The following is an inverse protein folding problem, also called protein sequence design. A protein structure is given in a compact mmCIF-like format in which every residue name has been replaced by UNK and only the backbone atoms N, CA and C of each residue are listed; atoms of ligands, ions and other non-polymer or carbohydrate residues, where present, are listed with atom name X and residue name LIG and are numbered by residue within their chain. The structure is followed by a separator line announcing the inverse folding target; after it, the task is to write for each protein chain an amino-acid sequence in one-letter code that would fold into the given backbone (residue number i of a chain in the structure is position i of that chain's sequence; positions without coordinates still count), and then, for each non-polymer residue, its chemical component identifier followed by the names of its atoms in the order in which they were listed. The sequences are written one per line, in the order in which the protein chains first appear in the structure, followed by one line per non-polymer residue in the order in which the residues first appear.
data_IF_742990384256
#
_entry.id   IF_742990384256
#
_cell.length_a   1.000
_cell.length_b   1.000
_cell.length_c   1.000
_cell.angle_alpha   90.00
_cell.angle_beta   90.00
_cell.angle_gamma   90.00
#
_symmetry.space_group_name_H-M   'P 1'
#
loop_
_entity.id
_entity.type
_entity.pdbx_description
1 polymer ?
#
# COMPACT_ATOMS: atom_id res chain seq x y z
N UNK A 1 3.30 20.83 -31.07
CA UNK A 1 4.68 20.16 -29.56
C UNK A 1 3.78 19.38 -28.11
N UNK A 2 3.43 18.09 -28.85
CA UNK A 2 2.32 17.84 -27.31
C UNK A 2 3.00 17.29 -26.59
N UNK A 3 3.09 18.82 -25.49
CA UNK A 3 3.52 18.54 -24.37
C UNK A 3 2.64 17.21 -23.26
N UNK A 4 3.51 15.83 -23.21
CA UNK A 4 2.93 14.34 -22.58
C UNK A 4 2.46 15.15 -20.96
N UNK A 5 1.08 14.95 -20.49
CA UNK A 5 0.43 15.24 -19.20
C UNK A 5 2.16 15.01 -18.00
N UNK A 6 1.91 16.12 -17.38
CA UNK A 6 3.09 15.89 -16.33
C UNK A 6 2.60 15.09 -15.30
N UNK A 7 3.13 13.54 -15.06
CA UNK A 7 3.61 13.10 -13.70
C UNK A 7 2.39 11.79 -14.04
N UNK A 8 3.09 11.07 -13.62
CA UNK A 8 2.33 10.04 -13.81
C UNK A 8 1.62 9.61 -12.17
N UNK A 9 0.23 8.98 -12.03
CA UNK A 9 -0.40 8.60 -11.16
C UNK A 9 0.65 7.96 -9.84
N UNK A 10 0.60 7.66 -8.22
CA UNK A 10 1.24 7.52 -7.80
C UNK A 10 1.71 6.15 -7.99
N UNK A 11 0.49 5.31 -7.66
CA UNK A 11 0.64 4.02 -7.93
C UNK A 11 1.40 3.38 -9.21
N UNK A 12 1.02 3.85 -10.10
CA UNK A 12 1.72 3.83 -11.72
C UNK A 12 3.35 4.14 -11.88
N UNK A 13 3.68 5.51 -11.19
CA UNK A 13 5.04 5.63 -10.67
C UNK A 13 5.65 5.00 -10.05
N UNK A 14 4.89 4.69 -8.99
CA UNK A 14 5.61 3.33 -7.74
C UNK A 14 6.09 2.20 -8.56
N UNK A 15 5.52 1.23 -9.60
CA UNK A 15 5.11 0.22 -10.48
C UNK A 15 6.28 0.19 -11.39
N UNK A 16 5.98 1.34 -12.62
CA UNK A 16 6.74 1.52 -13.80
C UNK A 16 8.21 2.07 -13.41
N UNK A 17 8.19 3.25 -12.16
CA UNK A 17 9.46 4.19 -12.32
C UNK A 17 9.41 4.94 -13.60
N UNK A 18 10.40 6.11 -13.86
CA UNK A 18 10.98 6.68 -14.90
C UNK A 18 12.68 7.18 -15.38
N UNK A 19 13.12 6.72 -16.65
CA UNK A 19 14.56 6.34 -16.38
C UNK A 19 14.62 8.25 -17.11
N UNK A 20 16.33 8.14 -16.90
CA UNK A 20 17.09 9.54 -17.69
C UNK A 20 17.00 9.96 -18.89
N UNK A 21 16.34 8.91 -20.04
CA UNK A 21 15.96 9.33 -21.18
C UNK A 21 14.52 10.07 -21.23
N UNK A 22 13.21 9.61 -20.80
CA UNK A 22 12.21 9.87 -20.62
C UNK A 22 11.73 11.62 -19.57
N UNK A 23 12.78 11.37 -18.88
CA UNK A 23 12.73 12.74 -17.80
C UNK A 23 13.67 13.59 -18.88
N UNK A 24 14.43 13.67 -19.48
CA UNK A 24 14.74 14.48 -20.89
C UNK A 24 13.99 14.82 -21.64
N UNK A 25 13.50 13.75 -22.36
CA UNK A 25 12.25 13.63 -23.43
C UNK A 25 11.25 14.86 -22.78
N UNK A 26 10.92 14.78 -22.02
CA UNK A 26 9.70 16.18 -21.00
C UNK A 26 10.03 17.42 -21.25
N UNK A 27 11.67 17.40 -22.09
CA UNK A 27 11.93 19.30 -21.61
C UNK A 27 12.43 19.61 -19.98
N UNK A 28 13.36 18.48 -19.71
CA UNK A 28 13.55 18.89 -18.15
C UNK A 28 14.89 19.13 -18.33
N UNK A 29 14.97 20.46 -17.31
CA UNK A 29 16.58 21.04 -17.54
C UNK A 29 18.16 19.54 -16.86
N UNK A 30 18.97 19.54 -17.52
CA UNK A 30 19.63 18.25 -17.39
C UNK A 30 20.06 18.82 -15.33
N UNK A 31 20.77 19.45 -15.50
CA UNK A 31 20.88 19.64 -13.95
C UNK A 31 19.67 19.15 -13.20
N UNK A 32 18.34 19.01 -13.03
CA UNK A 32 17.83 18.51 -12.45
C UNK A 32 17.11 16.92 -12.94
N UNK A 33 17.55 16.52 -13.77
CA UNK A 33 17.71 15.38 -14.22
C UNK A 33 17.72 14.06 -13.33
N UNK A 34 18.61 13.84 -12.48
CA UNK A 34 19.16 12.82 -11.49
C UNK A 34 17.55 12.72 -10.43
N UNK A 35 17.16 14.07 -10.10
CA UNK A 35 16.60 13.94 -9.11
C UNK A 35 14.75 13.57 -9.67
N UNK A 36 14.65 13.35 -10.70
CA UNK A 36 13.68 13.14 -11.24
C UNK A 36 13.70 11.64 -11.71
N UNK A 37 14.77 10.86 -11.69
CA UNK A 37 15.18 9.41 -11.74
C UNK A 37 14.39 8.44 -10.91
N UNK A 38 13.99 7.55 -11.41
CA UNK A 38 13.10 6.67 -10.39
C UNK A 38 12.58 5.61 -11.02
N UNK A 39 13.53 4.58 -9.87
CA UNK A 39 13.89 3.12 -10.32
C UNK A 39 12.29 2.26 -10.45
N UNK A 40 11.09 2.67 -10.23
CA UNK A 40 10.16 1.99 -10.11
C UNK A 40 10.34 0.84 -8.93
N UNK A 41 9.06 -0.34 -9.25
CA UNK A 41 9.49 -1.74 -8.43
C UNK A 41 9.54 -1.42 -7.38
N UNK A 42 8.59 -0.98 -7.09
CA UNK A 42 7.71 -0.87 -5.69
C UNK A 42 6.07 -1.42 -5.51
N UNK A 43 6.24 -2.19 -5.30
CA UNK A 43 4.95 -3.06 -5.02
C UNK A 43 4.10 -2.32 -3.85
N UNK A 44 2.73 -2.04 -4.78
CA UNK A 44 1.65 -1.27 -3.83
C UNK A 44 0.37 -2.40 -3.74
N UNK A 45 -0.55 -2.13 -3.03
CA UNK A 45 -1.42 -2.88 -3.20
C UNK A 45 -2.84 -1.85 -3.51
N UNK A 46 -3.73 -1.49 -4.21
CA UNK A 46 -4.71 -0.42 -3.99
C UNK A 46 -6.17 -1.21 -4.22
N UNK A 47 -6.69 -0.86 -3.23
CA UNK A 47 -8.04 -1.42 -2.65
C UNK A 47 -9.19 0.17 -2.86
N UNK A 48 -9.79 -0.37 -3.95
CA UNK A 48 -10.96 0.67 -4.62
C UNK A 48 -12.64 -0.32 -4.07
N UNK A 49 -13.23 1.04 -3.33
CA UNK A 49 -14.71 0.41 -2.81
C UNK A 49 -15.56 1.88 -3.03
N UNK A 50 -16.97 2.08 -3.83
CA UNK A 50 -17.61 2.70 -4.06
C UNK A 50 -18.34 3.75 -2.94
N UNK A 51 -18.29 3.41 -2.21
CA UNK A 51 -18.27 4.67 -0.74
C UNK A 51 -17.63 3.67 0.51
N UNK A 52 -16.83 5.02 1.14
CA UNK A 52 -16.55 4.33 2.60
C UNK A 52 -17.67 4.33 3.75
N UNK A 53 -18.55 3.06 3.64
CA UNK A 53 -19.65 2.94 4.61
C UNK A 53 -19.44 2.12 5.69
N UNK A 54 -20.01 2.26 6.71
CA UNK A 54 -19.77 1.72 7.86
C UNK A 54 -19.04 -0.12 7.51
N UNK A 55 -20.05 -0.29 6.90
CA UNK A 55 -19.47 -1.92 6.31
C UNK A 55 -18.18 -1.82 5.76
N UNK A 56 -18.01 -1.24 4.82
CA UNK A 56 -16.55 -1.00 4.35
C UNK A 56 -15.77 -0.78 5.17
N UNK A 57 -15.75 0.04 5.79
CA UNK A 57 -14.60 0.19 7.11
C UNK A 57 -14.35 -0.68 7.91
N UNK A 58 -15.62 -1.49 7.99
CA UNK A 58 -15.33 -2.82 9.02
C UNK A 58 -14.88 -3.86 7.97
N UNK A 59 -15.01 -4.27 7.27
CA UNK A 59 -14.20 -4.52 6.33
C UNK A 59 -12.56 -4.57 6.21
N UNK A 60 -12.32 -3.31 6.02
CA UNK A 60 -10.81 -3.31 5.71
C UNK A 60 -10.05 -2.91 7.12
N UNK A 61 -10.88 -2.83 8.20
CA UNK A 61 -10.02 -2.86 9.14
C UNK A 61 -10.35 -4.28 9.73
N UNK A 62 -11.10 -5.41 9.47
CA UNK A 62 -11.01 -6.67 9.57
C UNK A 62 -9.37 -7.67 8.36
N UNK A 63 -9.79 -6.41 7.95
CA UNK A 63 -8.35 -6.71 6.68
C UNK A 63 -7.23 -6.79 7.36
N UNK A 64 -7.11 -5.81 8.10
CA UNK A 64 -5.93 -5.76 9.22
C UNK A 64 -5.15 -7.19 10.27
N UNK A 65 -6.46 -7.61 10.72
CA UNK A 65 -6.71 -8.32 12.22
C UNK A 65 -6.64 -9.86 11.57
N UNK A 66 -6.93 -10.28 10.25
CA UNK A 66 -7.38 -11.42 9.66
C UNK A 66 -6.10 -12.67 10.04
N UNK A 67 -5.07 -12.00 9.75
CA UNK A 67 -3.78 -13.43 9.42
C UNK A 67 -3.87 -13.83 11.28
N UNK A 68 -4.11 -12.31 12.39
CA UNK A 68 -3.30 -12.57 13.66
C UNK A 68 -4.84 -13.52 14.17
N UNK A 69 -6.14 -13.19 13.91
CA UNK A 69 -7.06 -14.00 14.22
C UNK A 69 -7.49 -15.20 13.63
N UNK A 70 -6.71 -15.63 12.23
CA UNK A 70 -6.45 -16.85 11.26
C UNK A 70 -5.17 -18.10 12.17
N UNK A 71 -4.54 -17.42 12.96
CA UNK A 71 -3.49 -17.88 13.65
C UNK A 71 -2.12 -17.48 13.26
N UNK A 72 -1.83 -16.98 12.96
CA UNK A 72 -0.24 -16.52 12.21
C UNK A 72 -0.12 -15.95 13.57
N UNK A 73 1.11 -16.17 14.06
CA UNK A 73 1.85 -16.15 15.51
C UNK A 73 2.70 -14.41 15.18
N UNK A 74 3.27 -15.06 14.07
CA UNK A 74 3.85 -13.04 13.31
C UNK A 74 3.02 -12.29 13.43
N UNK A 75 1.82 -12.30 12.66
CA UNK A 75 0.78 -11.46 12.66
C UNK A 75 0.84 -10.86 13.78
N UNK A 76 0.24 -11.75 15.08
CA UNK A 76 0.25 -11.84 16.62
C UNK A 76 1.21 -10.70 17.35
N UNK A 77 2.27 -10.90 16.76
CA UNK A 77 3.66 -10.59 17.82
C UNK A 77 3.70 -8.77 16.82
N UNK A 78 3.13 -8.80 15.87
CA UNK A 78 2.99 -7.18 15.57
C UNK A 78 1.73 -6.33 16.71
N UNK A 79 1.21 -6.77 16.76
CA UNK A 79 -0.34 -5.96 17.36
C UNK A 79 -0.17 -5.76 18.60
N UNK A 80 -0.40 -4.84 19.55
CA UNK A 80 -0.23 -4.04 20.62
C UNK A 80 -0.54 -5.38 21.42
N UNK A 81 0.19 -5.57 22.83
CA UNK A 81 -0.28 -6.19 24.15
C UNK A 81 -1.76 -6.51 24.53
N UNK A 82 -2.46 -5.32 24.00
CA UNK A 82 -4.33 -5.78 24.74
C UNK A 82 -4.84 -5.78 23.67
N UNK A 83 -4.26 -6.00 22.08
CA UNK A 83 -5.11 -6.83 20.95
C UNK A 83 -4.51 -8.36 21.04
N UNK A 84 -3.24 -8.48 21.73
CA UNK A 84 -2.85 -10.11 21.51
C UNK A 84 -3.40 -10.49 22.51
N UNK A 85 -3.91 -10.33 23.80
CA UNK A 85 -4.46 -10.75 24.74
C UNK A 85 -6.01 -11.17 24.27
N UNK A 86 -6.65 -10.85 23.41
CA UNK A 86 -7.87 -10.79 22.77
C UNK A 86 -7.99 -11.50 22.31
N UNK A 87 -7.44 -11.54 21.05
CA UNK A 87 -7.20 -12.57 19.86
C UNK A 87 -6.79 -13.58 20.68
N UNK A 88 -6.02 -13.68 21.40
CA UNK A 88 -5.55 -15.20 22.13
C UNK A 88 -6.99 -15.78 22.73
N UNK A 89 -7.43 -14.76 23.49
CA UNK A 89 -9.05 -15.46 24.49
C UNK A 89 -9.61 -15.79 23.27
N UNK A 90 -9.70 -14.89 22.16
CA UNK A 90 -11.17 -15.50 21.49
C UNK A 90 -11.02 -16.71 20.87
N UNK A 91 -9.97 -16.69 20.58
CA UNK A 91 -9.32 -18.27 19.96
C UNK A 91 -9.62 -19.48 20.74
N UNK A 92 -9.20 -19.24 21.96
CA UNK A 92 -9.13 -20.43 22.78
C UNK A 92 -10.92 -20.76 23.27
N UNK A 93 -11.69 -19.41 22.85
CA UNK A 93 -13.44 -19.71 23.09
C UNK A 93 -14.25 -19.57 21.93
N UNK A 94 -13.59 -20.33 21.07
CA UNK A 94 -14.36 -20.20 19.47
C UNK A 94 -15.03 -21.02 19.25
N UNK A 95 -15.00 -22.78 20.04
CA UNK A 95 -15.31 -23.87 20.02
C UNK A 95 -16.40 -23.98 21.09
N UNK A 96 -16.57 -23.74 21.79
CA UNK A 96 -17.68 -23.45 22.97
C UNK A 96 -19.31 -23.60 22.72
#
# INVERSE_FOLDING_TARGET
MSCRPKGAHRVRALAIGETADEVRAEGTDEAIVPARVFSGNRPTTSIMAPALTPSVLGQLLAKQVTPAVGGDESAIAEQDGSTQSLVRWYRAHREG
#
